data_IF_204593715234
#
_entry.id   IF_204593715234
#
_cell.length_a   1.000
_cell.length_b   1.000
_cell.length_c   1.000
_cell.angle_alpha   90.00
_cell.angle_beta   90.00
_cell.angle_gamma   90.00
#
_symmetry.space_group_name_H-M   'P 1'
#
loop_
_entity.id
_entity.type
_entity.pdbx_description
1 polymer ?
#
# COMPACT_ATOMS: atom_id res chain seq x y z
N UNK A 1 -16.24 -15.66 13.93
CA UNK A 1 -16.03 -14.43 13.03
C UNK A 1 -16.72 -13.44 13.41
N UNK A 2 -15.68 -11.98 13.48
CA UNK A 2 -16.54 -10.82 13.87
C UNK A 2 -17.35 -10.19 12.98
N UNK A 3 -17.92 -8.77 13.44
CA UNK A 3 -19.11 -9.06 12.77
C UNK A 3 -18.77 -8.07 10.81
N UNK A 4 -17.63 -6.96 11.61
CA UNK A 4 -16.54 -6.52 9.87
C UNK A 4 -16.63 -7.95 9.06
N UNK A 5 -16.05 -9.09 9.43
CA UNK A 5 -16.07 -9.99 8.36
C UNK A 5 -17.44 -11.00 8.09
N UNK A 6 -18.26 -10.44 8.48
CA UNK A 6 -19.96 -11.15 8.55
C UNK A 6 -20.55 -10.29 6.96
N UNK A 7 -19.90 -9.09 7.37
CA UNK A 7 -20.38 -7.93 6.53
C UNK A 7 -19.72 -8.28 4.87
N UNK A 8 -18.12 -8.45 5.28
CA UNK A 8 -17.15 -8.70 4.34
C UNK A 8 -17.53 -9.69 3.03
N UNK A 9 -18.13 -10.89 4.50
CA UNK A 9 -18.28 -12.19 3.16
C UNK A 9 -19.76 -11.33 2.56
N UNK A 10 -20.80 -10.98 3.12
CA UNK A 10 -21.88 -10.30 2.25
C UNK A 10 -21.40 -9.57 1.39
N UNK A 11 -20.44 -8.91 1.40
CA UNK A 11 -20.42 -7.59 0.31
C UNK A 11 -19.76 -9.44 -1.05
N UNK A 12 -19.20 -9.94 -0.81
CA UNK A 12 -18.54 -11.27 -1.74
C UNK A 12 -19.96 -11.58 -2.24
N UNK A 13 -20.82 -11.73 -1.48
CA UNK A 13 -22.31 -12.37 -2.09
C UNK A 13 -23.31 -11.19 -2.88
N UNK A 14 -22.31 -9.89 -3.32
CA UNK A 14 -23.15 -8.78 -3.42
C UNK A 14 -24.31 -8.50 -3.20
N UNK A 15 -24.46 -8.85 -1.58
CA UNK A 15 -25.38 -8.19 -0.58
C UNK A 15 -25.03 -7.03 0.00
N UNK A 16 -25.52 -6.16 -0.60
CA UNK A 16 -24.35 -4.43 0.11
C UNK A 16 -25.39 -3.89 0.91
N UNK A 17 -26.81 -4.08 0.76
CA UNK A 17 -27.53 -3.24 1.73
C UNK A 17 -27.67 -4.63 3.20
N UNK A 18 -27.67 -5.81 3.20
CA UNK A 18 -27.61 -6.88 4.40
C UNK A 18 -26.06 -5.90 4.83
N UNK A 19 -25.21 -6.22 4.14
CA UNK A 19 -24.30 -5.88 4.64
C UNK A 19 -24.16 -4.57 5.83
N UNK A 20 -24.58 -3.64 5.54
CA UNK A 20 -25.01 -2.04 5.70
C UNK A 20 -25.92 -2.18 7.09
N UNK A 21 -27.29 -2.99 6.92
CA UNK A 21 -28.14 -3.03 7.88
C UNK A 21 -26.75 -3.93 8.82
N UNK A 22 -26.15 -5.11 8.70
CA UNK A 22 -25.42 -5.38 9.98
C UNK A 22 -24.77 -4.87 10.60
N UNK A 23 -24.00 -3.86 9.92
CA UNK A 23 -23.03 -3.13 10.17
C UNK A 23 -23.62 -1.62 11.24
N UNK A 24 -24.98 -1.55 10.88
CA UNK A 24 -25.76 -0.53 11.43
C UNK A 24 -26.08 -1.06 13.08
N UNK A 25 -26.68 -2.27 12.62
CA UNK A 25 -27.26 -2.95 14.33
C UNK A 25 -26.14 -2.66 14.97
N UNK A 26 -24.51 -3.63 14.32
CA UNK A 26 -23.56 -3.55 15.93
C UNK A 26 -23.38 -1.87 16.23
N UNK A 27 -22.94 -1.03 15.48
CA UNK A 27 -23.02 0.44 15.38
C UNK A 27 -23.72 0.74 16.51
N UNK A 28 -25.28 0.15 16.61
CA UNK A 28 -26.15 0.65 17.54
C UNK A 28 -25.85 0.04 19.03
N UNK A 29 -25.36 -1.14 19.15
CA UNK A 29 -25.60 -1.89 20.31
C UNK A 29 -24.31 -2.05 21.13
N UNK A 30 -22.67 -2.25 20.56
CA UNK A 30 -21.72 -2.17 20.51
C UNK A 30 -20.68 -1.05 21.00
N UNK A 31 -21.40 0.50 21.91
CA UNK A 31 -20.46 1.58 21.39
C UNK A 31 -19.43 1.62 21.62
N UNK A 32 -18.56 1.13 22.19
CA UNK A 32 -16.70 1.18 22.28
C UNK A 32 -15.71 0.16 21.56
N UNK A 33 -15.88 -0.63 20.53
CA UNK A 33 -15.50 -1.41 20.64
C UNK A 33 -15.94 -2.04 18.44
N UNK A 34 -15.92 -0.66 17.72
CA UNK A 34 -16.27 -0.35 16.90
C UNK A 34 -15.33 -0.21 15.34
N UNK A 35 -14.01 0.49 15.48
CA UNK A 35 -13.28 1.19 14.86
C UNK A 35 -13.39 0.22 13.43
N UNK A 36 -12.93 -0.65 13.18
CA UNK A 36 -13.45 -1.28 11.86
C UNK A 36 -14.78 -1.19 11.10
N UNK A 37 -15.95 -1.07 12.13
CA UNK A 37 -17.02 -1.34 11.58
C UNK A 37 -17.68 0.42 11.12
N UNK A 38 -17.02 1.44 12.01
CA UNK A 38 -17.21 2.64 11.36
C UNK A 38 -16.76 2.78 10.13
N UNK A 39 -15.31 2.26 9.57
CA UNK A 39 -15.12 2.67 8.57
C UNK A 39 -15.17 1.80 7.22
N UNK A 40 -15.72 0.39 7.37
CA UNK A 40 -16.71 0.10 6.57
C UNK A 40 -17.79 0.02 6.48
N UNK A 41 -18.74 0.82 7.40
CA UNK A 41 -19.56 1.42 6.76
C UNK A 41 -19.62 2.70 6.36
N UNK A 42 -18.96 3.90 6.12
CA UNK A 42 -18.46 4.75 5.84
C UNK A 42 -18.20 4.26 4.53
N UNK A 43 -17.30 3.45 4.02
CA UNK A 43 -16.89 2.98 2.52
C UNK A 43 -18.11 2.54 2.25
N UNK A 44 -19.06 1.67 2.23
CA UNK A 44 -20.24 1.55 1.79
C UNK A 44 -21.12 2.33 1.60
N UNK A 45 -21.36 3.34 2.27
CA UNK A 45 -21.86 4.76 2.40
C UNK A 45 -21.54 5.32 1.05
N UNK A 46 -20.18 5.71 0.67
CA UNK A 46 -19.55 6.24 -0.30
C UNK A 46 -19.47 5.50 -1.08
N UNK A 47 -19.78 4.09 -1.42
CA UNK A 47 -19.93 3.28 -2.88
C UNK A 47 -21.20 3.43 -3.46
N UNK A 48 -22.12 3.33 -1.89
CA UNK A 48 -23.76 3.85 -2.42
C UNK A 48 -24.27 5.25 -2.53
N UNK A 49 -23.30 5.95 -2.89
CA UNK A 49 -23.49 7.61 -2.92
C UNK A 49 -24.29 7.98 -2.12
N UNK A 50 -23.86 7.67 -0.45
CA UNK A 50 -24.74 8.38 0.50
C UNK A 50 -23.32 9.08 1.37
N UNK A 51 -23.30 10.47 0.55
CA UNK A 51 -22.11 11.00 1.12
C UNK A 51 -22.13 11.65 2.92
N UNK A 52 -23.21 12.01 3.09
CA UNK A 52 -24.13 12.76 4.07
C UNK A 52 -23.47 11.25 5.16
N UNK A 53 -24.43 10.29 5.14
CA UNK A 53 -24.25 8.79 5.92
C UNK A 53 -22.49 8.54 6.12
N UNK A 54 -21.82 8.55 5.01
CA UNK A 54 -20.92 7.78 5.39
C UNK A 54 -19.85 9.30 6.41
N UNK A 55 -19.75 10.22 6.16
CA UNK A 55 -19.59 11.91 6.88
C UNK A 55 -20.31 11.26 8.38
N UNK A 56 -21.45 10.82 8.56
CA UNK A 56 -21.73 11.24 9.65
C UNK A 56 -21.18 10.07 10.56
N UNK A 57 -21.39 8.47 10.32
CA UNK A 57 -20.55 7.81 10.58
C UNK A 57 -19.11 7.82 11.02
N UNK A 58 -18.33 8.54 10.30
CA UNK A 58 -17.12 8.59 11.18
C UNK A 58 -17.43 9.97 11.99
N UNK A 59 -17.79 10.81 11.90
CA UNK A 59 -18.03 11.64 12.96
C UNK A 59 -18.93 11.06 14.39
N UNK A 60 -19.60 10.34 14.10
CA UNK A 60 -20.07 9.97 15.39
C UNK A 60 -18.60 8.37 16.18
N UNK A 61 -18.21 7.82 15.31
CA UNK A 61 -17.36 7.20 15.86
C UNK A 61 -16.44 7.94 16.13
N UNK A 62 -15.48 8.87 15.70
CA UNK A 62 -14.76 10.14 16.20
C UNK A 62 -15.67 10.73 17.85
N UNK A 63 -16.02 10.93 17.68
CA UNK A 63 -16.92 11.33 19.23
C UNK A 63 -17.19 10.15 19.93
N UNK A 64 -17.76 9.20 19.46
CA UNK A 64 -17.80 8.22 20.77
C UNK A 64 -16.17 7.22 21.26
N UNK A 65 -14.89 7.50 20.61
CA UNK A 65 -13.66 6.97 20.22
C UNK A 65 -12.83 7.98 20.45
N UNK A 66 -12.98 9.16 21.51
CA UNK A 66 -11.93 10.22 21.31
C UNK A 66 -10.52 9.93 21.17
N UNK A 67 -10.02 9.01 21.71
CA UNK A 67 -8.66 8.73 21.80
C UNK A 67 -8.25 7.48 21.11
N UNK A 68 -8.99 7.39 19.76
CA UNK A 68 -8.66 6.56 18.81
C UNK A 68 -8.26 7.62 17.44
N UNK A 69 -7.19 7.94 17.56
CA UNK A 69 -6.43 8.90 16.39
C UNK A 69 -6.38 8.33 14.83
N UNK A 70 -6.83 7.04 14.97
CA UNK A 70 -7.09 6.62 13.34
C UNK A 70 -8.30 7.27 13.08
N UNK A 71 -9.54 6.87 13.49
CA UNK A 71 -10.75 7.79 13.03
C UNK A 71 -10.50 8.80 12.73
N UNK A 72 -9.96 9.73 13.77
CA UNK A 72 -9.33 11.07 13.50
C UNK A 72 -8.78 11.47 11.83
N UNK A 73 -7.65 10.27 11.61
CA UNK A 73 -7.30 10.19 10.50
C UNK A 73 -7.70 10.15 9.08
N UNK A 74 -9.04 8.63 9.03
CA UNK A 74 -9.73 8.27 8.17
C UNK A 74 -10.74 9.34 8.22
N UNK A 75 -11.44 10.13 9.23
CA UNK A 75 -12.27 11.40 8.93
C UNK A 75 -11.38 12.18 8.00
N UNK A 76 -10.41 12.70 8.17
CA UNK A 76 -9.87 13.95 7.72
C UNK A 76 -9.83 13.04 5.68
N UNK A 77 -9.16 11.73 5.94
CA UNK A 77 -8.95 10.98 4.12
C UNK A 77 -10.08 11.38 3.74
N UNK A 78 -11.54 10.92 4.39
CA UNK A 78 -12.60 10.83 3.84
C UNK A 78 -13.04 12.15 3.03
N UNK A 79 -12.61 13.19 3.84
CA UNK A 79 -12.93 14.89 3.58
C UNK A 79 -11.97 15.12 2.39
N UNK A 80 -10.68 14.39 2.44
CA UNK A 80 -9.77 14.78 1.30
C UNK A 80 -9.75 13.99 0.03
N UNK A 81 -9.71 13.12 0.29
CA UNK A 81 -9.74 12.20 -1.13
C UNK A 81 -10.90 11.87 -1.62
N UNK A 82 -12.28 11.73 -0.64
CA UNK A 82 -13.04 11.76 -1.32
C UNK A 82 -14.48 13.22 -1.29
N UNK A 83 -14.08 13.52 -0.63
CA UNK A 83 -15.42 15.08 -0.63
C UNK A 83 -14.62 16.12 -1.14
N UNK A 84 -13.38 15.79 -1.19
CA UNK A 84 -12.44 17.15 -1.83
C UNK A 84 -12.88 18.62 -0.86
N UNK A 85 -13.06 18.29 -0.17
CA UNK A 85 -12.92 19.60 1.07
C UNK A 85 -11.62 19.63 1.70
N UNK A 86 -10.77 20.29 1.37
CA UNK A 86 -9.51 20.63 1.86
C UNK A 86 -9.46 21.41 3.31
N UNK A 87 -10.42 22.27 3.63
CA UNK A 87 -10.39 23.10 4.48
C UNK A 87 -11.04 22.39 6.16
N UNK A 88 -11.98 20.83 5.82
CA UNK A 88 -12.43 20.18 6.93
C UNK A 88 -11.25 19.34 6.96
N UNK A 89 -10.49 18.81 6.08
CA UNK A 89 -9.66 17.81 5.92
C UNK A 89 -8.70 18.69 6.86
N UNK A 90 -7.91 19.70 6.22
CA UNK A 90 -6.33 20.50 7.28
C UNK A 90 -7.15 20.39 8.46
N UNK A 91 -8.49 21.02 8.97
CA UNK A 91 -8.80 21.20 10.40
C UNK A 91 -8.90 19.93 11.11
N UNK A 92 -9.42 18.94 10.34
CA UNK A 92 -9.31 17.56 11.14
C UNK A 92 -7.97 16.42 11.36
N UNK A 93 -6.82 17.47 10.00
CA UNK A 93 -5.28 16.63 10.63
C UNK A 93 -4.94 17.28 11.21
N UNK A 94 -4.90 18.52 11.62
CA UNK A 94 -4.27 19.71 12.76
C UNK A 94 -4.97 18.92 13.53
N UNK A 95 -5.49 18.69 14.06
CA UNK A 95 -6.77 18.61 15.09
C UNK A 95 -5.58 17.26 15.71
N UNK A 96 -5.39 16.05 15.00
CA UNK A 96 -5.22 15.18 15.13
C UNK A 96 -3.79 15.08 15.36
N UNK A 97 -3.41 16.04 14.48
CA UNK A 97 -1.56 16.43 14.57
C UNK A 97 -1.53 16.56 16.47
N UNK A 98 -1.87 17.54 17.03
CA UNK A 98 -1.90 18.53 18.12
C UNK A 98 -1.90 17.32 19.11
N UNK A 99 -2.57 15.91 19.35
CA UNK A 99 -2.66 15.06 20.36
C UNK A 99 -1.06 14.61 20.43
N UNK A 100 -0.29 14.98 19.56
CA UNK A 100 1.02 14.48 19.41
C UNK A 100 2.09 15.87 20.43
N UNK A 101 2.89 14.90 21.25
CA UNK A 101 3.60 15.71 22.05
C UNK A 101 5.14 15.63 21.66
N UNK A 102 5.42 14.53 21.20
CA UNK A 102 6.72 13.60 20.63
C UNK A 102 6.28 13.35 19.05
N UNK A 103 7.55 13.29 18.13
CA UNK A 103 7.42 12.65 17.13
C UNK A 103 7.77 11.15 17.15
N UNK A 104 6.51 10.45 16.67
CA UNK A 104 6.43 8.45 16.46
C UNK A 104 7.14 8.01 15.34
N UNK A 105 7.91 7.32 15.45
CA UNK A 105 8.57 6.75 14.03
C UNK A 105 7.45 5.32 13.26
N UNK A 106 6.87 4.96 14.69
CA UNK A 106 5.69 3.08 14.04
C UNK A 106 5.11 3.82 13.63
N UNK A 107 5.29 2.92 12.06
CA UNK A 107 4.11 2.91 11.23
C UNK A 107 2.77 2.32 12.22
N UNK A 108 2.62 1.57 13.10
CA UNK A 108 0.86 1.70 13.77
C UNK A 108 0.81 3.01 14.45
N UNK A 109 1.47 4.18 14.35
CA UNK A 109 0.54 5.72 14.95
C UNK A 109 0.56 6.14 13.56
N UNK A 110 -0.48 6.72 13.60
CA UNK A 110 -1.04 8.02 12.68
C UNK A 110 -0.43 9.41 12.46
N UNK A 111 0.73 9.56 13.49
CA UNK A 111 1.47 10.17 13.35
C UNK A 111 2.22 10.60 11.52
N UNK A 112 2.90 9.84 11.24
CA UNK A 112 3.76 9.63 9.93
C UNK A 112 2.80 10.01 8.74
N UNK A 113 1.51 9.50 8.87
CA UNK A 113 0.46 9.77 7.89
C UNK A 113 0.12 10.98 7.67
N UNK A 114 -0.48 11.73 9.05
CA UNK A 114 -0.88 12.77 8.96
C UNK A 114 0.21 14.29 8.46
N UNK A 115 1.64 13.80 8.87
CA UNK A 115 2.64 14.57 8.51
C UNK A 115 2.65 14.52 6.80
N UNK A 116 2.52 13.30 5.65
CA UNK A 116 2.46 13.03 4.89
C UNK A 116 1.34 13.71 4.23
N UNK A 117 -0.13 13.75 4.81
CA UNK A 117 -0.79 14.80 4.10
C UNK A 117 -0.78 15.81 4.03
N UNK A 118 -0.69 16.46 5.24
CA UNK A 118 -0.18 18.01 5.57
C UNK A 118 0.54 18.52 4.79
N UNK A 119 1.49 17.86 4.50
CA UNK A 119 2.97 18.50 3.72
C UNK A 119 2.27 18.24 2.06
N UNK A 120 1.69 17.53 1.59
CA UNK A 120 1.36 17.51 0.38
C UNK A 120 0.12 18.49 0.40
N UNK A 121 -0.71 18.19 0.82
CA UNK A 121 -1.70 19.29 1.05
C UNK A 121 -1.66 20.46 1.21
N UNK A 122 -0.77 21.15 1.68
CA UNK A 122 -0.22 22.68 1.60
C UNK A 122 0.51 22.94 0.38
N UNK A 123 1.75 22.33 0.21
CA UNK A 123 2.26 22.07 -1.29
C UNK A 123 1.00 22.47 -2.34
N UNK A 124 -0.25 21.67 -2.54
CA UNK A 124 -0.77 21.80 -3.03
C UNK A 124 -1.60 23.22 -3.42
N UNK A 125 -1.79 23.84 -2.20
CA UNK A 125 -2.28 24.62 -2.38
C UNK A 125 -1.75 26.66 -2.25
N UNK A 126 -0.15 25.84 -1.98
CA UNK A 126 0.77 26.81 -2.20
C UNK A 126 1.00 27.67 -0.56
N UNK A 127 0.62 26.73 0.30
CA UNK A 127 1.03 27.47 1.68
C UNK A 127 2.78 26.67 1.86
N UNK A 128 3.63 27.62 1.49
CA UNK A 128 4.85 26.40 0.99
C UNK A 128 5.55 26.58 2.64
N UNK A 129 5.46 27.69 3.24
CA UNK A 129 6.06 27.55 4.79
C UNK A 129 5.53 26.95 5.78
N UNK A 130 4.43 26.50 5.46
CA UNK A 130 3.51 25.26 6.52
C UNK A 130 4.05 23.82 5.69
N UNK A 131 3.73 23.90 4.47
CA UNK A 131 4.28 22.27 3.81
C UNK A 131 5.53 22.05 4.68
N UNK A 132 6.87 23.07 3.88
CA UNK A 132 8.30 22.73 4.43
C UNK A 132 8.17 22.50 6.38
N UNK A 133 7.04 22.83 7.01
CA UNK A 133 7.43 22.31 8.55
C UNK A 133 6.99 21.13 8.59
N UNK A 134 5.75 20.62 7.82
CA UNK A 134 5.35 19.46 7.72
C UNK A 134 6.12 18.32 7.01
N UNK A 135 6.89 18.78 5.87
CA UNK A 135 7.75 18.06 5.45
C UNK A 135 9.74 17.57 6.20
N UNK A 136 9.67 18.68 6.66
CA UNK A 136 10.72 18.80 8.18
C UNK A 136 10.73 17.89 9.09
N UNK A 137 9.35 17.79 9.82
CA UNK A 137 8.96 16.76 10.24
C UNK A 137 8.78 15.58 10.08
N UNK A 138 8.56 15.32 8.64
CA UNK A 138 8.26 13.90 8.38
C UNK A 138 9.70 13.13 7.75
N UNK A 139 10.10 14.05 7.20
CA UNK A 139 11.92 13.50 6.42
C UNK A 139 12.33 13.02 7.57
N UNK A 140 12.74 13.34 9.23
CA UNK A 140 13.34 13.36 9.99
C UNK A 140 12.99 12.32 10.51
N UNK A 141 11.46 11.44 10.51
CA UNK A 141 11.30 9.92 10.58
C UNK A 141 11.90 8.90 9.44
N UNK A 142 12.79 9.39 8.52
CA UNK A 142 13.40 8.59 7.80
C UNK A 142 12.77 7.43 7.19
N UNK A 143 11.38 8.47 6.47
CA UNK A 143 10.40 6.63 6.87
C UNK A 143 10.52 6.53 4.95
N UNK A 144 9.82 4.79 5.02
CA UNK A 144 9.83 4.23 3.80
C UNK A 144 8.74 4.67 3.01
N UNK A 145 7.72 5.22 3.80
CA UNK A 145 7.08 6.15 2.40
C UNK A 145 7.10 7.83 2.08
N UNK A 146 8.29 8.02 2.78
CA UNK A 146 8.75 9.53 1.69
C UNK A 146 9.22 8.57 0.48
N UNK A 147 8.40 9.53 -0.68
CA UNK A 147 8.61 8.93 -2.30
C UNK A 147 9.56 9.63 -2.98
N UNK A 148 9.94 9.75 -3.96
CA UNK A 148 10.92 10.42 -4.97
C UNK A 148 10.22 11.53 -5.03
N UNK A 149 8.73 11.79 -5.09
CA UNK A 149 7.79 12.71 -5.29
C UNK A 149 7.92 13.66 -4.40
N UNK A 150 7.83 12.94 -3.09
CA UNK A 150 7.98 13.81 -1.73
C UNK A 150 9.73 14.66 -1.48
N UNK A 151 10.35 13.61 -2.11
CA UNK A 151 11.78 14.56 -2.15
C UNK A 151 11.79 15.62 -3.18
N UNK A 152 11.39 15.60 -4.19
CA UNK A 152 11.11 16.35 -5.62
C UNK A 152 10.27 17.80 -5.13
N UNK A 153 9.01 17.83 -4.43
CA UNK A 153 8.14 18.54 -4.25
C UNK A 153 8.89 19.51 -3.02
N UNK A 154 9.48 18.64 -1.67
CA UNK A 154 10.21 19.21 -0.39
C UNK A 154 11.42 20.17 -0.84
N UNK A 155 12.29 19.73 -1.54
CA UNK A 155 13.69 20.14 -2.43
C UNK A 155 12.72 21.77 -3.32
N UNK A 156 12.02 21.64 -4.04
CA UNK A 156 11.49 22.85 -4.91
C UNK A 156 10.80 23.80 -4.00
N UNK A 157 9.99 23.78 -2.42
CA UNK A 157 9.52 24.12 -1.77
C UNK A 157 10.98 25.33 -0.90
N UNK A 158 12.08 24.23 -0.41
CA UNK A 158 13.06 25.16 0.06
C UNK A 158 13.65 25.78 -1.15
N UNK A 159 13.66 25.77 -2.05
CA UNK A 159 14.17 26.61 -3.44
C UNK A 159 13.53 27.83 -3.30
N UNK A 160 12.00 27.40 -3.80
CA UNK A 160 11.49 28.98 -3.36
C UNK A 160 11.73 29.94 -1.85
N UNK A 161 11.98 29.42 -1.04
CA UNK A 161 11.99 30.01 -0.02
C UNK A 161 13.31 30.51 0.71
N UNK A 162 14.20 30.07 -0.53
CA UNK A 162 15.52 30.59 -0.73
C UNK A 162 16.61 29.53 0.52
N UNK A 163 16.08 27.89 0.78
CA UNK A 163 17.09 27.55 1.70
C UNK A 163 17.79 26.55 1.14
N UNK A 164 18.85 27.10 -0.23
CA UNK A 164 18.96 26.42 -1.32
C UNK A 164 20.30 25.30 -0.79
N UNK A 165 20.98 25.57 0.23
CA UNK A 165 21.93 24.51 1.14
C UNK A 165 20.45 23.18 1.73
N UNK A 166 19.88 23.35 2.37
CA UNK A 166 18.89 22.29 3.14
C UNK A 166 18.13 21.98 1.75
N UNK A 167 18.21 22.28 0.62
CA UNK A 167 17.18 21.95 -1.01
C UNK A 167 18.15 21.13 -1.16
N UNK A 168 19.56 21.28 -1.31
CA UNK A 168 20.66 20.51 -1.71
C UNK A 168 20.76 18.91 -1.08
N UNK A 169 21.00 19.44 0.23
CA UNK A 169 20.94 18.15 1.46
C UNK A 169 19.71 16.51 1.28
N UNK A 170 18.63 17.74 0.80
CA UNK A 170 17.26 16.56 0.47
C UNK A 170 17.25 16.03 -0.66
N UNK A 171 17.48 16.81 -1.89
CA UNK A 171 17.58 15.70 -3.03
C UNK A 171 18.88 14.75 -2.93
N UNK A 172 19.91 15.21 -2.15
CA UNK A 172 20.85 13.99 -2.36
C UNK A 172 20.88 12.90 -1.97
N UNK A 173 19.70 12.95 -0.67
CA UNK A 173 19.00 11.65 0.22
C UNK A 173 17.98 11.69 -0.38
N UNK A 174 17.37 12.09 -1.44
CA UNK A 174 15.92 11.67 -2.28
C UNK A 174 16.80 10.57 -3.51
N UNK A 175 18.13 11.11 -4.40
CA UNK A 175 19.04 10.55 -4.84
C UNK A 175 19.42 8.93 -4.99
N UNK A 176 19.58 9.17 -3.74
CA UNK A 176 20.45 8.39 -2.94
C UNK A 176 19.66 6.63 -2.62
N UNK A 177 18.44 7.25 -2.17
CA UNK A 177 17.19 6.37 -1.46
C UNK A 177 16.78 6.13 -2.40
N UNK A 178 16.57 6.77 -3.82
CA UNK A 178 15.82 6.36 -4.74
C UNK A 178 16.34 6.11 -6.31
N UNK A 179 17.72 5.70 -6.52
CA UNK A 179 18.91 6.10 -7.05
C UNK A 179 18.38 5.58 -9.08
N UNK A 180 17.17 4.80 -9.00
CA UNK A 180 16.84 4.36 -10.69
C UNK A 180 15.62 5.67 -10.47
N UNK A 181 15.15 6.12 -10.03
CA UNK A 181 14.13 7.26 -10.29
C UNK A 181 14.80 8.52 -11.24
N UNK A 182 14.44 8.11 -12.50
CA UNK A 182 14.98 9.48 -13.30
C UNK A 182 14.54 10.70 -12.99
N UNK A 183 13.45 10.96 -12.81
CA UNK A 183 12.46 12.42 -13.09
C UNK A 183 13.21 12.65 -11.75
N UNK A 184 13.57 12.33 -10.92
CA UNK A 184 14.33 12.78 -9.41
C UNK A 184 15.81 13.49 -10.09
N UNK A 185 16.59 12.27 -10.78
CA UNK A 185 18.03 12.11 -10.65
C UNK A 185 18.02 13.63 -11.56
N UNK A 186 16.85 13.51 -12.85
CA UNK A 186 17.36 14.97 -14.12
C UNK A 186 16.61 16.07 -13.02
N UNK A 187 15.63 16.17 -12.48
CA UNK A 187 15.21 17.36 -11.65
C UNK A 187 16.75 17.75 -10.46
N UNK A 188 17.67 16.39 -9.87
CA UNK A 188 18.04 17.06 -8.94
C UNK A 188 19.50 17.48 -9.67
N UNK A 189 19.69 17.29 -11.29
CA UNK A 189 20.92 17.52 -11.69
C UNK A 189 20.56 19.11 -12.80
N UNK A 190 19.32 19.62 -13.00
CA UNK A 190 18.90 20.82 -13.41
C UNK A 190 19.05 21.71 -12.45
N UNK A 191 18.91 21.44 -11.28
CA UNK A 191 18.85 22.35 -10.01
C UNK A 191 19.85 22.55 -9.27
N UNK A 192 21.06 21.60 -9.19
CA UNK A 192 22.15 21.55 -8.31
C UNK A 192 23.51 20.97 -9.39
N UNK A 193 23.53 21.55 -10.43
CA UNK A 193 24.61 21.62 -11.35
C UNK A 193 26.07 21.55 -10.79
N UNK A 194 26.70 21.60 -10.12
CA UNK A 194 27.88 21.83 -9.51
C UNK A 194 28.08 20.39 -8.29
N UNK A 195 26.89 19.45 -8.13
CA UNK A 195 26.88 18.73 -7.35
C UNK A 195 26.83 16.91 -8.44
N UNK A 196 27.43 16.32 -7.36
CA UNK A 196 27.86 14.69 -8.42
C UNK A 196 26.40 14.14 -7.98
N UNK A 197 25.83 13.75 -8.93
CA UNK A 197 24.59 12.68 -8.56
C UNK A 197 24.96 11.49 -9.13
N UNK A 198 24.74 10.66 -8.47
CA UNK A 198 25.22 9.01 -9.27
C UNK A 198 23.29 8.53 -9.79
N UNK A 199 23.34 8.32 -10.99
CA UNK A 199 22.12 7.06 -11.23
C UNK A 199 22.10 5.64 -11.47
N UNK A 200 21.49 4.77 -10.56
CA UNK A 200 21.43 3.27 -10.80
C UNK A 200 20.61 2.30 -11.34
N UNK A 201 20.38 2.14 -12.20
CA UNK A 201 19.63 1.49 -12.53
C UNK A 201 18.69 0.44 -12.21
N UNK A 202 17.68 0.09 -12.15
CA UNK A 202 17.05 -0.95 -11.29
C UNK A 202 17.23 -1.78 -11.41
N UNK A 203 17.75 -2.87 -10.74
CA UNK A 203 18.20 -4.37 -10.66
C UNK A 203 16.88 -5.27 -11.56
N UNK A 204 17.94 -5.65 -12.53
CA UNK A 204 17.14 -7.19 -13.41
C UNK A 204 17.28 -8.52 -13.11
N UNK A 205 16.93 -9.42 -12.77
CA UNK A 205 17.37 -10.91 -13.63
C UNK A 205 18.23 -11.21 -14.49
N UNK A 206 17.46 -10.51 -15.85
CA UNK A 206 18.00 -10.71 -17.27
C UNK A 206 17.38 -10.25 -17.87
N UNK A 207 17.42 -9.81 -19.48
CA UNK A 207 16.87 -8.95 -20.40
C UNK A 207 16.67 -10.07 -21.47
N UNK A 208 14.84 -9.84 -22.11
CA UNK A 208 14.51 -10.52 -22.93
C UNK A 208 14.22 -9.63 -24.11
N UNK A 209 15.07 -10.07 -25.04
CA UNK A 209 15.31 -9.37 -26.40
C UNK A 209 13.55 -9.43 -27.02
N UNK A 210 12.73 -8.41 -27.42
CA UNK A 210 11.42 -8.65 -28.28
C UNK A 210 10.44 -8.70 -27.12
N UNK A 211 10.37 -8.54 -26.21
CA UNK A 211 9.99 -8.41 -24.92
C UNK A 211 9.31 -6.64 -24.86
N UNK A 212 7.85 -6.46 -24.61
CA UNK A 212 7.87 -4.50 -24.55
C UNK A 212 7.30 -4.73 -23.42
N UNK A 213 7.07 -3.95 -22.69
CA UNK A 213 6.39 -3.68 -21.51
C UNK A 213 5.37 -2.22 -20.98
N UNK A 214 4.32 -2.54 -21.40
CA UNK A 214 3.50 -1.16 -21.02
C UNK A 214 2.81 -1.46 -20.13
N UNK A 215 3.27 -0.25 -19.05
CA UNK A 215 2.70 0.18 -17.82
C UNK A 215 1.25 1.13 -18.31
N UNK A 216 -0.16 0.78 -17.12
CA UNK A 216 -1.09 1.40 -17.27
C UNK A 216 -1.34 2.05 -16.44
N UNK A 217 -1.96 3.52 -17.16
CA UNK A 217 -2.01 4.11 -15.81
C UNK A 217 -3.46 4.19 -15.35
N UNK A 218 -4.09 4.28 -13.96
CA UNK A 218 -5.38 4.04 -13.60
C UNK A 218 -5.68 5.39 -12.86
N UNK A 219 -7.08 5.48 -12.45
CA UNK A 219 -7.60 5.84 -11.67
C UNK A 219 -6.93 5.40 -10.30
N UNK A 220 -7.24 5.55 -9.13
CA UNK A 220 -6.70 4.68 -7.72
C UNK A 220 -8.14 4.09 -7.05
N UNK A 221 -7.50 2.47 -7.88
CA UNK A 221 -8.04 1.00 -7.58
C UNK A 221 -8.61 1.29 -5.59
N UNK A 222 -10.03 0.85 -5.69
CA UNK A 222 -10.25 0.80 -3.84
C UNK A 222 -10.77 -0.23 -3.95
N UNK A 223 -11.03 -0.66 -2.82
CA UNK A 223 -11.78 -2.27 -1.76
C UNK A 223 -13.05 -2.26 -2.54
N UNK A 224 -13.30 -3.42 -3.26
CA UNK A 224 -14.49 -3.62 -3.83
C UNK A 224 -15.01 -2.92 -5.02
N UNK A 225 -13.78 -2.48 -5.83
CA UNK A 225 -14.11 -2.17 -7.32
C UNK A 225 -13.82 -3.15 -7.99
N UNK A 226 -14.81 -3.32 -9.20
CA UNK A 226 -14.56 -4.42 -10.17
C UNK A 226 -13.64 -4.32 -10.93
N UNK A 227 -12.33 -5.32 -10.57
CA UNK A 227 -11.36 -4.84 -10.98
C UNK A 227 -11.02 -6.08 -12.96
N UNK A 228 -12.05 -6.90 -12.76
CA UNK A 228 -12.19 -7.40 -14.37
C UNK A 228 -12.53 -5.73 -15.00
N UNK A 229 -13.99 -5.36 -15.19
CA UNK A 229 -13.89 -3.96 -15.70
C UNK A 229 -12.97 -3.31 -15.84
N UNK A 230 -12.15 -3.21 -14.82
CA UNK A 230 -11.56 -2.04 -14.50
C UNK A 230 -10.21 -2.52 -15.69
N UNK A 231 -9.83 -3.29 -15.31
CA UNK A 231 -8.60 -4.65 -16.31
C UNK A 231 -9.22 -4.39 -17.98
N UNK A 232 -10.46 -4.60 -18.01
CA UNK A 232 -10.92 -4.73 -19.28
C UNK A 232 -10.81 -2.93 -20.05
N UNK A 233 -11.30 -2.19 -19.11
CA UNK A 233 -11.35 -1.04 -19.90
C UNK A 233 -10.51 -0.08 -20.03
N UNK A 234 -9.10 -0.02 -19.30
CA UNK A 234 -7.85 0.81 -19.30
C UNK A 234 -6.94 -0.16 -20.46
N UNK A 235 -7.30 -1.90 -20.72
CA UNK A 235 -6.62 -1.92 -21.81
C UNK A 235 -6.87 -2.15 -22.62
N UNK A 236 -8.49 -2.19 -23.11
CA UNK A 236 -8.93 -2.85 -24.52
C UNK A 236 -8.37 -1.68 -25.65
N UNK A 237 -7.47 -0.51 -25.75
CA UNK A 237 -7.26 0.20 -27.19
C UNK A 237 -5.86 0.12 -27.07
N UNK A 238 -5.02 -0.74 -26.31
CA UNK A 238 -3.91 -0.99 -26.27
C UNK A 238 -3.56 -2.39 -26.54
N UNK A 239 -4.29 -3.31 -25.90
CA UNK A 239 -4.34 -4.94 -25.82
C UNK A 239 -4.39 -5.40 -27.66
N UNK A 240 -3.62 -6.23 -27.26
CA UNK A 240 -4.05 -7.36 -28.63
C UNK A 240 -3.85 -9.03 -28.30
N UNK A 241 -4.26 -9.57 -29.43
CA UNK A 241 -4.50 -10.90 -29.44
C UNK A 241 -3.04 -11.55 -28.70
N UNK A 242 -2.74 -12.24 -28.03
CA UNK A 242 -2.00 -13.49 -27.20
C UNK A 242 -1.02 -12.22 -26.09
N UNK A 243 -1.44 -10.79 -25.80
CA UNK A 243 -0.59 -10.13 -25.03
C UNK A 243 -0.95 -10.85 -23.40
N UNK A 244 0.36 -10.50 -22.68
CA UNK A 244 -0.44 -11.12 -21.24
C UNK A 244 -0.61 -10.04 -20.47
N UNK A 245 -1.70 -9.57 -19.85
CA UNK A 245 -2.19 -8.62 -19.11
C UNK A 245 -1.80 -9.27 -17.17
N UNK A 246 -0.88 -8.03 -16.80
CA UNK A 246 -0.60 -8.36 -15.54
C UNK A 246 -1.44 -7.39 -14.51
N UNK A 247 -1.34 -7.90 -13.52
CA UNK A 247 -1.56 -6.94 -12.09
C UNK A 247 -1.23 -7.35 -10.85
N UNK A 248 -0.81 -5.99 -10.03
CA UNK A 248 -0.15 -6.31 -9.10
C UNK A 248 -0.48 -7.03 -8.07
N UNK A 249 -0.37 -7.96 -7.13
CA UNK A 249 -0.50 -8.66 -6.13
C UNK A 249 -1.34 -7.81 -4.85
N UNK A 250 -0.66 -6.71 -4.42
CA UNK A 250 -1.75 -5.76 -3.71
C UNK A 250 -2.32 -5.05 -3.93
N UNK A 251 -2.77 -4.78 -5.33
CA UNK A 251 -3.93 -4.01 -5.75
C UNK A 251 -4.81 -4.76 -6.18
N UNK A 252 -4.88 -6.26 -6.63
CA UNK A 252 -5.42 -7.31 -6.78
C UNK A 252 -6.02 -7.34 -5.42
N UNK A 253 -5.51 -7.95 -4.20
CA UNK A 253 -5.81 -7.74 -3.28
C UNK A 253 -7.05 -6.62 -2.40
N UNK A 254 -6.18 -5.83 -2.90
CA UNK A 254 -6.98 -4.43 -2.51
C UNK A 254 -8.66 -4.82 -2.86
N UNK A 255 -8.68 -4.88 -4.12
CA UNK A 255 -10.18 -5.01 -4.90
C UNK A 255 -10.99 -5.88 -4.46
N UNK A 256 -10.34 -7.31 -3.78
CA UNK A 256 -11.04 -8.43 -3.37
C UNK A 256 -11.73 -7.93 -1.70
N UNK A 257 -11.29 -6.53 -1.40
CA UNK A 257 -11.47 -6.45 0.51
C UNK A 257 -10.38 -6.94 1.11
N UNK A 258 -9.51 -7.15 0.50
CA UNK A 258 -8.51 -8.25 1.58
C UNK A 258 -7.58 -7.00 2.22
N UNK A 259 -8.27 -6.52 2.92
CA UNK A 259 -7.79 -4.80 3.58
C UNK A 259 -7.46 -5.13 5.28
N UNK A 260 -6.42 -5.08 5.64
CA UNK A 260 -6.80 -4.59 7.23
C UNK A 260 -6.08 -3.44 7.73
N UNK A 261 -6.98 -1.86 8.25
CA UNK A 261 -5.92 -1.16 8.48
C UNK A 261 -5.80 -1.22 10.37
N UNK A 262 -4.67 -0.78 10.31
CA UNK A 262 -3.99 -1.40 11.77
C UNK A 262 -4.46 -1.24 13.05
N UNK A 263 -5.64 -0.45 12.71
CA UNK A 263 -6.30 0.00 14.38
C UNK A 263 -7.26 -1.01 14.64
N UNK A 264 -7.78 -2.21 13.29
CA UNK A 264 -8.51 -3.24 13.59
C UNK A 264 -7.95 -4.86 13.87
N UNK A 265 -6.68 -4.85 14.06
CA UNK A 265 -5.75 -5.65 14.32
C UNK A 265 -5.08 -5.80 15.48
N UNK A 266 -5.67 -6.95 16.42
CA UNK A 266 -5.14 -7.08 17.66
C UNK A 266 -4.39 -8.38 17.62
N UNK A 267 -3.09 -7.87 17.61
CA UNK A 267 -1.89 -8.69 17.81
C UNK A 267 -1.72 -9.82 18.88
N UNK A 268 -2.12 -11.02 18.70
CA UNK A 268 -1.68 -12.03 19.61
C UNK A 268 -0.35 -11.97 20.16
N UNK A 269 -0.69 -13.07 21.38
CA UNK A 269 1.15 -13.27 22.14
C UNK A 269 1.80 -14.12 20.97
N UNK A 270 1.25 -15.38 19.96
CA UNK A 270 2.36 -15.65 19.10
C UNK A 270 2.47 -14.64 17.79
N UNK A 271 1.59 -14.18 17.50
CA UNK A 271 2.38 -13.11 16.62
C UNK A 271 3.02 -12.27 16.90
N UNK A 272 3.33 -11.35 18.26
CA UNK A 272 4.29 -10.42 18.85
C UNK A 272 5.74 -11.12 19.47
N UNK A 273 5.35 -12.77 19.35
CA UNK A 273 6.46 -13.26 20.17
C UNK A 273 7.52 -14.20 18.52
N UNK A 274 6.57 -14.20 17.25
CA UNK A 274 7.23 -14.77 16.31
C UNK A 274 7.63 -13.89 15.51
N UNK A 275 7.38 -12.81 15.40
CA UNK A 275 7.84 -11.40 14.53
C UNK A 275 9.21 -11.07 14.99
N UNK A 276 9.73 -10.98 16.13
CA UNK A 276 11.00 -10.96 16.78
C UNK A 276 11.68 -12.02 16.07
N UNK A 277 11.82 -13.09 15.94
CA UNK A 277 12.49 -13.93 15.15
C UNK A 277 12.99 -13.54 13.69
N UNK A 278 12.17 -12.83 13.19
CA UNK A 278 12.25 -12.25 11.21
C UNK A 278 12.99 -11.00 12.02
N UNK A 279 13.91 -11.14 10.86
CA UNK A 279 14.73 -9.59 10.54
C UNK A 279 14.21 -8.78 10.66
N UNK A 280 14.37 -7.67 12.13
CA UNK A 280 14.22 -6.45 12.28
C UNK A 280 15.24 -5.42 11.60
N UNK A 281 16.09 -5.95 10.66
CA UNK A 281 16.49 -4.93 10.03
C UNK A 281 15.80 -4.12 9.40
N UNK A 282 15.90 -2.97 9.59
CA UNK A 282 15.04 -1.56 8.39
C UNK A 282 16.47 -0.50 7.91
N UNK A 283 16.31 -0.16 6.98
CA UNK A 283 17.32 0.86 6.24
C UNK A 283 16.42 2.47 6.58
N UNK A 284 17.36 3.50 6.42
CA UNK A 284 16.68 4.41 6.33
C UNK A 284 15.93 4.96 5.09
N UNK A 285 14.88 5.43 5.46
CA UNK A 285 13.96 5.47 4.10
C UNK A 285 13.23 4.39 3.47
N UNK A 286 13.43 2.92 4.16
CA UNK A 286 13.36 1.65 3.36
C UNK A 286 12.47 0.95 4.98
N UNK A 287 12.17 0.07 4.74
CA UNK A 287 11.10 -1.16 5.72
C UNK A 287 12.29 -2.07 6.41
N UNK A 288 11.21 -2.60 7.39
CA UNK A 288 11.54 -3.79 7.36
C UNK A 288 11.26 -5.11 6.77
N UNK A 289 11.54 -6.58 6.86
CA UNK A 289 10.76 -7.63 6.49
C UNK A 289 9.43 -7.53 7.17
N UNK A 290 8.33 -7.50 6.42
CA UNK A 290 7.09 -7.32 6.87
C UNK A 290 6.53 -7.59 7.76
N UNK A 291 6.92 -9.33 7.90
CA UNK A 291 6.72 -10.06 9.10
C UNK A 291 6.97 -9.83 10.50
N UNK A 292 8.25 -9.14 10.65
CA UNK A 292 8.97 -8.33 11.34
C UNK A 292 8.00 -7.35 12.46
N UNK A 293 6.47 -7.25 11.38
CA UNK A 293 5.84 -6.15 12.10
C UNK A 293 4.62 -7.36 12.42
N UNK A 294 4.08 -7.04 14.03
CA UNK A 294 3.35 -8.39 15.01
C UNK A 294 1.99 -8.12 14.24
N UNK A 295 1.59 -6.76 13.63
CA UNK A 295 0.22 -6.86 13.02
C UNK A 295 -0.06 -7.72 11.56
N UNK A 296 1.42 -7.67 10.44
CA UNK A 296 1.54 -7.96 9.57
C UNK A 296 1.40 -9.63 9.94
N UNK A 297 2.30 -10.47 10.79
CA UNK A 297 2.30 -11.41 11.34
C UNK A 297 0.82 -11.88 11.71
N UNK A 298 -0.13 -11.33 12.57
CA UNK A 298 -1.75 -11.70 13.08
C UNK A 298 -2.28 -11.98 11.84
N UNK A 299 -2.15 -11.50 10.88
CA UNK A 299 -2.79 -11.58 9.72
C UNK A 299 -2.43 -13.09 8.87
N UNK A 300 -0.45 -12.78 8.99
CA UNK A 300 -0.31 -14.13 8.47
C UNK A 300 -0.71 -15.56 9.53
N UNK A 301 -1.08 -15.50 10.90
CA UNK A 301 -1.81 -16.83 11.91
C UNK A 301 -2.61 -16.50 11.00
N UNK A 302 -3.63 -15.59 10.78
CA UNK A 302 -5.18 -15.95 10.06
C UNK A 302 -5.05 -16.42 8.69
N UNK A 303 -4.69 -16.21 8.11
CA UNK A 303 -4.05 -16.68 6.36
C UNK A 303 -3.71 -18.53 6.72
N UNK A 304 -2.95 -18.58 7.35
CA UNK A 304 -1.88 -19.50 7.15
C UNK A 304 -2.33 -21.05 8.91
N UNK A 305 -3.39 -20.40 9.56
CA UNK A 305 -3.28 -20.77 11.03
C UNK A 305 -2.24 -20.83 11.77
N UNK A 306 -2.45 -20.41 12.78
CA UNK A 306 -1.61 -20.35 14.01
C UNK A 306 -0.33 -21.93 14.13
N UNK A 307 -0.68 -22.82 14.25
CA UNK A 307 -0.30 -24.15 14.59
C UNK A 307 0.58 -24.09 13.03
N UNK A 308 0.34 -23.73 12.17
CA UNK A 308 1.60 -23.82 10.75
C UNK A 308 2.42 -22.98 11.07
N UNK A 309 1.98 -21.61 11.36
CA UNK A 309 2.84 -20.33 11.54
C UNK A 309 3.85 -20.99 12.94
N UNK A 310 3.57 -22.04 13.58
CA UNK A 310 4.43 -21.74 14.97
C UNK A 310 4.91 -23.15 14.28
N UNK A 311 5.06 -24.05 13.38
CA UNK A 311 6.11 -24.99 13.07
C UNK A 311 7.09 -24.26 11.92
N UNK A 312 6.59 -23.49 11.01
CA UNK A 312 7.18 -22.16 10.18
C UNK A 312 7.91 -21.75 11.02
N UNK A 313 7.86 -21.14 12.41
CA UNK A 313 8.60 -20.48 12.53
C UNK A 313 10.09 -21.44 13.50
N UNK A 314 9.80 -22.85 13.73
CA UNK A 314 10.44 -24.11 14.29
C UNK A 314 11.71 -23.67 12.78
N UNK A 315 10.34 -24.42 11.86
CA UNK A 315 10.92 -24.32 10.55
C UNK A 315 12.26 -24.06 10.31
N UNK A 316 11.90 -22.35 10.27
CA UNK A 316 13.14 -21.05 10.27
C UNK A 316 13.98 -21.41 10.48
N UNK A 317 14.00 -21.16 12.52
CA UNK A 317 14.76 -21.65 13.13
C UNK A 317 16.40 -22.45 12.74
N UNK A 318 15.38 -23.74 12.27
CA UNK A 318 16.16 -24.81 11.68
C UNK A 318 16.80 -24.51 10.99
N UNK A 319 16.33 -23.78 9.81
CA UNK A 319 16.96 -23.66 8.66
C UNK A 319 18.41 -22.26 8.88
N UNK A 320 18.11 -21.38 9.63
CA UNK A 320 19.07 -20.53 10.22
C UNK A 320 20.18 -21.30 10.44
N UNK A 321 19.97 -22.54 11.32
CA UNK A 321 21.39 -23.36 11.62
C UNK A 321 21.83 -24.29 10.30
N UNK A 322 20.89 -24.69 9.80
CA UNK A 322 22.10 -25.45 8.21
C UNK A 322 22.22 -24.14 7.32
N UNK A 323 22.15 -22.96 7.39
CA UNK A 323 22.74 -21.64 6.35
C UNK A 323 21.66 -22.02 5.07
N UNK A 324 20.47 -22.40 5.23
CA UNK A 324 19.35 -22.20 4.49
C UNK A 324 18.04 -21.41 4.71
N UNK A 325 17.98 -20.87 3.60
CA UNK A 325 17.17 -19.67 3.83
C UNK A 325 15.53 -19.96 3.34
N UNK A 326 14.48 -19.32 3.82
CA UNK A 326 12.93 -19.60 3.61
C UNK A 326 12.11 -20.71 3.75
N UNK A 327 12.85 -21.25 4.87
CA UNK A 327 12.07 -22.26 4.97
C UNK A 327 10.78 -22.03 5.85
N UNK A 328 10.96 -21.30 6.34
CA UNK A 328 9.79 -20.53 6.97
C UNK A 328 8.96 -20.47 6.02
N UNK A 329 8.86 -19.75 4.89
CA UNK A 329 7.50 -19.55 4.30
C UNK A 329 7.26 -20.90 3.39
N UNK A 330 8.11 -21.69 2.90
CA UNK A 330 7.90 -23.31 2.16
C UNK A 330 6.56 -24.06 3.43
N UNK A 331 7.10 -23.70 5.02
CA UNK A 331 5.85 -24.05 5.48
C UNK A 331 5.08 -23.46 5.98
N UNK A 332 5.05 -22.36 6.05
CA UNK A 332 3.98 -21.26 6.04
C UNK A 332 2.92 -21.59 5.00
N UNK A 333 3.24 -21.25 4.00
CA UNK A 333 2.75 -21.37 3.07
C UNK A 333 3.04 -20.22 1.93
N UNK A 334 2.80 -20.15 0.13
CA UNK A 334 2.95 -18.75 -0.20
C UNK A 334 2.18 -17.29 -0.12
N UNK A 335 1.12 -17.91 0.74
CA UNK A 335 0.26 -16.84 1.46
C UNK A 335 1.07 -16.19 2.14
N UNK A 336 1.90 -16.65 2.94
CA UNK A 336 2.47 -15.94 4.07
C UNK A 336 3.49 -14.58 3.27
N UNK A 337 4.21 -15.03 2.03
CA UNK A 337 5.44 -14.22 1.35
C UNK A 337 4.91 -13.04 0.69
N UNK A 338 3.06 -13.07 0.75
CA UNK A 338 2.36 -12.04 -0.12
C UNK A 338 1.66 -10.84 0.94
N UNK A 339 2.42 -10.91 2.08
CA UNK A 339 1.86 -9.98 3.57
C UNK A 339 2.44 -8.54 3.34
N UNK A 340 2.18 -7.71 2.66
CA UNK A 340 2.72 -6.05 2.77
C UNK A 340 2.23 -5.51 4.23
N UNK A 341 2.85 -4.89 4.89
CA UNK A 341 3.24 -4.40 6.09
C UNK A 341 2.94 -2.57 5.51
N UNK A 342 2.30 -2.19 6.63
CA UNK A 342 2.30 -0.41 6.12
C UNK A 342 3.80 0.05 6.30
N UNK A 343 4.03 1.12 4.99
CA UNK A 343 3.12 1.24 4.06
C UNK A 343 3.03 0.25 3.05
N UNK A 344 1.86 -0.27 2.94
CA UNK A 344 1.62 -1.38 2.11
C UNK A 344 1.13 -0.71 0.55
N UNK A 345 0.47 0.50 0.43
CA UNK A 345 0.06 1.10 -0.58
C UNK A 345 0.33 2.50 -0.33
N UNK A 346 -0.40 3.37 -1.42
CA UNK A 346 -0.32 4.76 -1.23
C UNK A 346 -1.50 5.39 -0.94
N UNK A 347 -1.70 6.44 -0.36
CA UNK A 347 -2.46 7.08 0.39
C UNK A 347 -4.24 7.04 -0.29
N UNK A 348 -5.39 6.70 0.22
CA UNK A 348 -5.57 6.63 1.88
C UNK A 348 -5.56 5.72 2.60
N UNK A 349 -4.66 4.45 1.96
CA UNK A 349 -4.40 2.86 2.12
C UNK A 349 -3.06 2.57 2.74
N UNK A 350 -2.11 3.63 2.88
CA UNK A 350 -1.01 3.73 3.54
C UNK A 350 -0.78 2.91 4.84
N UNK A 351 -2.07 2.72 5.66
CA UNK A 351 -1.78 2.40 7.22
C UNK A 351 -2.82 0.58 7.25
N UNK A 352 -2.55 0.30 6.20
CA UNK A 352 -3.18 -0.92 6.71
C UNK A 352 -2.35 -2.19 5.99
N UNK A 353 -2.56 -3.47 6.20
CA UNK A 353 -1.93 -4.77 6.28
C UNK A 353 -2.57 -5.53 4.98
N UNK A 354 -1.65 -5.49 4.02
CA UNK A 354 -2.60 -6.38 2.80
C UNK A 354 -1.88 -7.75 2.70
N UNK A 355 -2.65 -8.80 2.69
CA UNK A 355 -2.31 -10.03 2.54
C UNK A 355 -2.70 -10.52 0.81
N UNK A 356 -2.17 -11.67 0.17
CA UNK A 356 -2.19 -11.78 -1.16
C UNK A 356 -3.66 -12.08 -1.65
N UNK A 357 -3.94 -12.08 -2.68
CA UNK A 357 -5.44 -12.19 -3.36
C UNK A 357 -5.43 -13.41 -2.86
N UNK A 358 -6.81 -14.02 -3.03
CA UNK A 358 -7.61 -15.58 -2.27
C UNK A 358 -6.91 -16.55 -3.24
N UNK A 359 -7.50 -16.37 -4.52
CA UNK A 359 -6.62 -17.06 -5.33
C UNK A 359 -6.18 -16.61 -6.75
N UNK A 360 -5.27 -16.47 -6.65
CA UNK A 360 -4.83 -15.56 -7.89
C UNK A 360 -4.70 -16.31 -9.48
N UNK A 361 -4.77 -17.67 -9.46
CA UNK A 361 -5.03 -18.56 -10.70
C UNK A 361 -6.70 -18.49 -11.03
N UNK A 362 -7.27 -17.90 -9.77
CA UNK A 362 -8.99 -17.97 -10.70
C UNK A 362 -9.07 -16.46 -10.97
N UNK A 363 -8.21 -15.90 -10.31
CA UNK A 363 -8.49 -14.23 -11.01
C UNK A 363 -7.84 -14.22 -12.08
N UNK A 364 -7.01 -15.08 -12.31
CA UNK A 364 -6.00 -14.82 -13.92
C UNK A 364 -7.33 -15.12 -15.19
N UNK A 365 -8.08 -16.36 -14.81
CA UNK A 365 -8.73 -16.98 -15.46
C UNK A 365 -10.14 -16.14 -15.58
N UNK A 366 -10.66 -15.43 -14.31
CA UNK A 366 -11.54 -14.22 -14.82
C UNK A 366 -11.14 -13.60 -15.67
N UNK A 367 -10.13 -12.93 -15.73
CA UNK A 367 -9.24 -11.63 -16.26
C UNK A 367 -9.05 -12.86 -17.88
N UNK A 368 -8.62 -13.54 -18.57
CA UNK A 368 -9.04 -14.12 -19.17
C UNK A 368 -9.59 -14.28 -19.97
N UNK A 369 -10.78 -14.76 -19.29
CA UNK A 369 -12.55 -14.76 -20.26
C UNK A 369 -12.93 -13.52 -20.05
N UNK A 370 -12.56 -12.14 -19.51
CA UNK A 370 -13.38 -10.96 -20.02
C UNK A 370 -12.53 -10.05 -21.06
N UNK A 371 -10.82 -10.54 -20.80
CA UNK A 371 -9.97 -9.32 -22.28
C UNK A 371 -9.84 -10.67 -23.07
N UNK A 372 -9.85 -11.25 -23.48
CA UNK A 372 -9.43 -12.83 -24.44
C UNK A 372 -8.01 -12.83 -24.03
N UNK A 373 -7.15 -11.85 -23.58
CA UNK A 373 -5.74 -12.27 -23.44
C UNK A 373 -5.61 -12.95 -22.14
N UNK A 374 -4.12 -13.72 -22.11
CA UNK A 374 -3.05 -14.19 -21.32
C UNK A 374 -3.31 -13.21 -20.39
N UNK A 375 -3.26 -13.83 -18.67
CA UNK A 375 -2.96 -13.13 -17.72
C UNK A 375 -1.78 -13.34 -16.36
N UNK A 376 -1.66 -12.91 -15.35
CA UNK A 376 -1.04 -12.71 -14.36
C UNK A 376 -0.94 -11.81 -13.27
N UNK A 377 -1.17 -12.59 -12.17
CA UNK A 377 -1.09 -11.73 -10.59
C UNK A 377 0.54 -11.69 -10.27
N UNK A 378 1.32 -10.63 -10.65
CA UNK A 378 2.43 -10.20 -9.96
C UNK A 378 2.74 -9.40 -8.88
N UNK A 379 3.75 -10.45 -8.17
CA UNK A 379 4.13 -9.61 -6.22
C UNK A 379 5.98 -9.12 -6.75
N UNK A 380 5.97 -7.57 -7.15
CA UNK A 380 7.32 -6.95 -7.43
C UNK A 380 8.00 -6.02 -6.97
N UNK A 381 9.43 -6.10 -6.80
CA UNK A 381 10.04 -4.82 -6.00
C UNK A 381 11.18 -4.56 -7.15
N UNK A 382 11.75 -3.27 -6.72
CA UNK A 382 12.81 -2.76 -6.91
C UNK A 382 14.31 -2.99 -6.34
N UNK A 383 13.87 -4.30 -5.73
CA UNK A 383 15.75 -5.14 -6.06
C UNK A 383 15.41 -6.49 -7.07
N UNK A 384 14.91 -6.40 -7.60
CA UNK A 384 15.02 -7.19 -8.82
C UNK A 384 14.05 -8.43 -8.89
N UNK A 385 13.61 -8.49 -7.87
CA UNK A 385 12.75 -9.57 -7.74
C UNK A 385 11.12 -9.26 -8.27
N UNK A 386 10.44 -10.28 -9.24
CA UNK A 386 9.37 -10.46 -9.64
C UNK A 386 8.72 -11.91 -9.58
N UNK A 387 7.65 -12.04 -8.90
CA UNK A 387 6.93 -13.58 -8.43
C UNK A 387 5.67 -13.74 -8.96
N UNK A 388 5.38 -14.17 -10.46
CA UNK A 388 3.92 -14.77 -10.50
C UNK A 388 3.31 -15.53 -10.05
N UNK A 389 2.49 -15.16 -9.14
CA UNK A 389 1.67 -15.72 -8.19
C UNK A 389 0.49 -16.50 -8.41
N UNK A 390 0.13 -16.18 -9.42
CA UNK A 390 -0.88 -16.95 -10.23
C UNK A 390 -0.69 -16.50 -12.13
N UNK A 391 -1.46 -17.14 -12.57
CA UNK A 391 -1.03 -16.76 -14.11
C UNK A 391 -1.89 -18.14 -14.99
N UNK A 392 -2.23 -17.85 -15.95
CA UNK A 392 -3.30 -18.49 -17.48
C UNK A 392 -2.30 -19.33 -18.23
N UNK A 393 -3.02 -20.21 -18.43
CA UNK A 393 -2.18 -21.34 -19.40
C UNK A 393 -1.55 -20.65 -20.35
N UNK A 394 -0.21 -21.42 -20.82
CA UNK A 394 0.59 -20.95 -22.20
C UNK A 394 1.09 -20.10 -21.66
N UNK A 395 1.63 -19.15 -20.01
CA UNK A 395 2.61 -18.29 -19.81
C UNK A 395 3.79 -19.14 -19.46
N UNK A 396 4.93 -19.14 -19.97
CA UNK A 396 6.26 -19.24 -19.35
C UNK A 396 6.62 -18.56 -17.85
N UNK A 397 6.17 -19.34 -16.86
CA UNK A 397 6.58 -18.60 -15.44
C UNK A 397 7.65 -17.81 -15.28
N UNK A 398 8.91 -18.24 -16.06
CA UNK A 398 10.42 -18.09 -15.65
C UNK A 398 10.56 -17.07 -16.80
N UNK A 399 10.31 -16.61 -17.74
CA UNK A 399 10.47 -16.01 -18.98
C UNK A 399 9.41 -14.56 -18.19
N UNK A 400 8.10 -14.62 -17.92
CA UNK A 400 7.65 -13.45 -17.19
C UNK A 400 7.72 -13.17 -15.90
N UNK A 401 8.75 -14.16 -15.17
CA UNK A 401 8.93 -13.13 -13.69
C UNK A 401 10.88 -12.09 -14.08
N UNK A 402 11.23 -12.88 -15.26
CA UNK A 402 12.72 -12.12 -15.70
C UNK A 402 12.21 -10.58 -16.55
N UNK A 403 11.33 -11.03 -17.74
CA UNK A 403 11.16 -9.80 -18.26
C UNK A 403 10.03 -8.62 -17.03
N UNK A 404 9.83 -9.05 -16.03
CA UNK A 404 9.39 -8.00 -14.84
C UNK A 404 10.13 -7.73 -13.67
N UNK A 405 11.36 -8.51 -13.60
CA UNK A 405 12.22 -8.17 -12.56
C UNK A 405 12.69 -6.78 -12.42
N UNK A 406 12.42 -5.66 -13.64
CA UNK A 406 12.94 -4.43 -13.52
C UNK A 406 11.51 -3.35 -12.54
N UNK A 407 10.21 -4.14 -11.98
CA UNK A 407 9.64 -4.08 -11.68
C UNK A 407 8.94 -2.30 -12.37
N UNK A 408 8.17 -2.75 -13.61
CA UNK A 408 7.61 -1.43 -14.74
C UNK A 408 6.31 -1.17 -14.02
N UNK A 409 5.61 -1.92 -13.31
CA UNK A 409 4.51 -1.58 -12.58
C UNK A 409 5.11 0.11 -11.53
N UNK A 410 5.84 0.13 -11.31
CA UNK A 410 6.30 0.98 -9.73
C UNK A 410 5.70 0.68 -8.66
N UNK A 411 6.27 1.55 -7.79
CA UNK A 411 5.80 0.85 -6.19
C UNK A 411 5.31 2.48 -5.52
N UNK A 412 5.41 3.35 -5.98
CA UNK A 412 5.59 5.40 -5.41
C UNK A 412 3.51 5.65 -6.11
N UNK A 413 3.87 6.43 -6.80
CA UNK A 413 2.84 7.81 -7.12
C UNK A 413 2.28 7.83 -8.49
N UNK A 414 2.91 6.49 -9.25
CA UNK A 414 3.10 6.62 -10.88
C UNK A 414 1.30 5.82 -10.70
N UNK A 415 0.59 5.51 -9.95
CA UNK A 415 -0.61 4.28 -10.12
C UNK A 415 -0.67 3.49 -11.88
N UNK A 416 0.06 2.29 -11.70
CA UNK A 416 0.33 1.75 -13.13
C UNK A 416 0.25 0.31 -12.44
N UNK A 417 -0.57 0.06 -11.70
CA UNK A 417 -0.49 -1.51 -11.13
C UNK A 417 -1.02 -2.52 -12.28
N UNK A 418 -1.44 -1.95 -13.50
CA UNK A 418 -1.80 -2.98 -14.68
C UNK A 418 -0.81 -3.26 -15.65
N UNK A 419 0.28 -3.45 -16.04
CA UNK A 419 0.98 -4.29 -16.95
C UNK A 419 1.30 -4.40 -18.34
N UNK A 420 1.08 -4.42 -19.36
CA UNK A 420 1.03 -5.33 -20.59
C UNK A 420 2.53 -5.71 -20.76
N UNK A 421 2.53 -6.85 -21.20
CA UNK A 421 3.84 -7.86 -21.37
C UNK A 421 3.25 -8.61 -22.71
N UNK A 422 4.18 -8.05 -24.28
CA UNK A 422 3.98 -8.38 -25.48
C UNK A 422 5.16 -9.23 -25.63
N UNK A 423 5.08 -9.79 -26.97
CA UNK A 423 6.25 -10.92 -27.40
C UNK A 423 6.83 -11.71 -26.60
N UNK A 424 6.40 -12.82 -25.47
CA UNK A 424 6.11 -13.47 -24.83
C UNK A 424 5.67 -15.06 -25.07
#
# INVERSE_FOLDING_TARGET
MNTTERAKLLLKKNKIEEAIETLEVFIKENKKERIGAHRLLSQLYMMTSSKEKATATLKEGVKDNPDNLWLQLMLGDLFYFDLKDINSAIEIYQNLLSHFKRPERSTMSPYRYVLKRLSNIYYEIGEFERAKKHFEMFITLEPSDFYASDFRKFTEILIKLGFKERAKEVIKIGVKTHPGDLSLFNFAKENFQREQFEFREKRKRGVLEGVEKIPIKTNLIREFDDIYNTIDSYTKTIRKDDDIITISSCVAAMAEGRMYTVDTIIPSFLAKFVSRFVSQKSVSFGGAAPLANPYAMEIAIHECGSLRITIAALAGVIGKIFGKKGWFYMVAGSQSALIDDPPASIPPFDYAVIPGPENSFEMCNKIKKRTGCRAAVIDANDLGDAWAVGFTDGIDKRKLEIALSDNPAENEDQRTPIVIVKGL
#
